data_IF_563103735958
#
_entry.id   IF_563103735958
#
_cell.length_a   1.000
_cell.length_b   1.000
_cell.length_c   1.000
_cell.angle_alpha   90.00
_cell.angle_beta   90.00
_cell.angle_gamma   90.00
#
_symmetry.space_group_name_H-M   'P 1'
#
loop_
_entity.id
_entity.type
_entity.pdbx_description
1 polymer ?
#
# COMPACT_ATOMS: atom_id res chain seq x y z
N UNK A 1 23.99 -9.76 -2.29
CA UNK A 1 23.45 -8.37 -1.62
C UNK A 1 24.01 -7.72 -2.97
N UNK A 2 24.67 -7.55 -4.02
CA UNK A 2 24.78 -6.69 -4.76
C UNK A 2 23.31 -7.10 -5.93
N UNK A 3 23.15 -5.98 -6.27
CA UNK A 3 22.12 -5.84 -7.90
C UNK A 3 23.08 -5.76 -9.09
N UNK A 4 22.51 -6.95 -9.57
CA UNK A 4 23.09 -6.95 -11.24
C UNK A 4 22.61 -6.69 -12.14
N UNK A 5 22.98 -6.33 -13.43
CA UNK A 5 22.81 -5.49 -14.69
C UNK A 5 21.27 -5.81 -14.98
N UNK A 6 21.02 -7.53 -14.96
CA UNK A 6 19.27 -7.57 -15.81
C UNK A 6 18.49 -7.48 -14.62
N UNK A 7 18.60 -6.69 -13.49
CA UNK A 7 17.81 -6.60 -12.20
C UNK A 7 17.22 -5.42 -12.35
N UNK A 8 17.97 -4.36 -12.71
CA UNK A 8 17.91 -3.01 -13.17
C UNK A 8 17.39 -2.67 -14.50
N UNK A 9 18.06 -3.54 -15.48
CA UNK A 9 17.48 -3.33 -17.04
C UNK A 9 16.21 -3.65 -17.00
N UNK A 10 15.24 -4.43 -16.75
CA UNK A 10 14.17 -5.11 -16.11
C UNK A 10 13.31 -3.52 -15.51
N UNK A 11 13.96 -2.92 -14.46
CA UNK A 11 13.26 -2.16 -14.45
C UNK A 11 13.07 -1.19 -15.43
N UNK A 12 14.34 -0.65 -15.95
CA UNK A 12 14.21 0.25 -16.97
C UNK A 12 13.59 -0.09 -18.16
N UNK A 13 12.97 -1.08 -18.71
CA UNK A 13 12.38 -1.83 -19.97
C UNK A 13 11.35 -1.25 -19.46
N UNK A 14 10.62 -1.82 -18.66
CA UNK A 14 9.36 -1.40 -17.94
C UNK A 14 8.67 -0.12 -17.34
N UNK A 15 9.38 0.76 -17.55
CA UNK A 15 9.49 2.21 -16.99
C UNK A 15 8.65 2.81 -18.45
N UNK A 16 7.29 3.52 -18.36
CA UNK A 16 6.57 3.66 -19.10
C UNK A 16 7.05 5.23 -19.42
N UNK A 17 6.79 5.18 -21.01
CA UNK A 17 7.51 6.73 -21.52
C UNK A 17 6.51 7.58 -21.02
N UNK A 18 6.91 9.19 -21.62
CA UNK A 18 6.13 10.27 -21.39
C UNK A 18 5.61 10.54 -19.65
N UNK A 19 5.80 9.74 -18.47
CA UNK A 19 5.66 10.04 -17.62
C UNK A 19 5.96 11.57 -16.79
N UNK A 20 5.69 12.12 -16.46
CA UNK A 20 5.43 13.47 -15.76
C UNK A 20 6.69 13.40 -14.33
N UNK A 21 8.26 13.97 -14.62
CA UNK A 21 9.23 14.04 -13.51
C UNK A 21 8.99 14.38 -12.67
N UNK A 22 9.51 14.14 -11.47
CA UNK A 22 9.64 14.77 -10.35
C UNK A 22 10.17 16.28 -10.17
N UNK A 23 10.57 16.71 -8.98
CA UNK A 23 11.49 18.00 -9.06
C UNK A 23 13.20 17.39 -9.95
N UNK A 24 13.39 16.54 -10.21
CA UNK A 24 14.72 16.54 -11.51
C UNK A 24 14.33 17.13 -12.68
N UNK A 25 13.20 17.31 -12.96
CA UNK A 25 12.88 17.24 -14.32
C UNK A 25 13.28 16.65 -15.23
N UNK A 26 13.69 15.01 -15.43
CA UNK A 26 14.47 14.04 -15.51
C UNK A 26 13.32 13.22 -16.29
N UNK A 27 13.10 13.34 -17.24
CA UNK A 27 12.25 12.05 -18.30
C UNK A 27 12.76 10.60 -17.99
N UNK A 28 11.70 9.46 -17.86
CA UNK A 28 11.97 8.45 -17.52
C UNK A 28 13.40 7.78 -19.19
N UNK A 29 12.88 8.14 -19.82
CA UNK A 29 13.71 8.33 -21.34
C UNK A 29 14.98 8.29 -21.31
N UNK A 30 15.45 9.82 -20.75
CA UNK A 30 16.92 10.14 -20.49
C UNK A 30 17.39 9.24 -19.01
N UNK A 31 16.50 8.62 -18.43
CA UNK A 31 17.31 7.94 -17.01
C UNK A 31 17.79 6.10 -17.86
N UNK A 32 16.79 5.93 -19.17
CA UNK A 32 17.04 4.46 -19.50
C UNK A 32 18.14 5.09 -20.46
N UNK A 33 18.16 6.01 -21.19
CA UNK A 33 19.55 6.30 -21.86
C UNK A 33 20.72 6.62 -21.23
N UNK A 34 20.73 7.26 -19.92
CA UNK A 34 21.55 7.31 -19.10
C UNK A 34 22.24 5.97 -18.67
N UNK A 35 21.28 5.06 -18.45
CA UNK A 35 21.53 3.32 -18.17
C UNK A 35 22.22 2.57 -19.47
N UNK A 36 21.28 2.74 -20.40
CA UNK A 36 22.36 1.83 -21.84
C UNK A 36 23.78 2.46 -22.12
N UNK A 37 23.95 4.01 -21.53
CA UNK A 37 25.21 4.65 -21.91
C UNK A 37 26.46 3.96 -21.15
N UNK A 38 26.21 3.53 -19.68
CA UNK A 38 27.40 2.83 -18.72
C UNK A 38 26.37 2.29 -17.86
N UNK A 39 25.71 0.57 -18.26
CA UNK A 39 25.22 -0.07 -17.44
C UNK A 39 26.01 -0.23 -16.29
N UNK A 40 27.84 -0.59 -16.04
CA UNK A 40 28.29 -0.94 -14.94
C UNK A 40 28.30 0.05 -14.01
N UNK A 41 28.58 1.67 -14.52
CA UNK A 41 28.43 2.52 -13.79
C UNK A 41 27.52 2.80 -13.33
N UNK A 42 26.06 2.46 -13.87
CA UNK A 42 24.95 2.76 -13.40
C UNK A 42 24.63 1.57 -12.29
N UNK A 43 24.93 0.44 -12.49
CA UNK A 43 24.76 -0.32 -11.17
C UNK A 43 25.54 0.12 -10.27
N UNK A 44 26.70 -0.07 -10.85
CA UNK A 44 27.67 0.72 -9.10
C UNK A 44 27.00 1.70 -8.13
N UNK A 45 26.26 2.49 -8.91
CA UNK A 45 26.02 3.26 -8.21
C UNK A 45 24.51 3.01 -6.86
N UNK A 46 23.53 2.23 -7.62
CA UNK A 46 23.05 1.49 -6.65
C UNK A 46 23.22 0.37 -5.86
N UNK A 47 24.32 -0.13 -5.80
CA UNK A 47 24.92 -0.83 -5.19
C UNK A 47 25.46 -0.02 -4.14
N UNK A 48 26.43 0.72 -4.01
CA UNK A 48 26.80 1.83 -3.27
C UNK A 48 25.96 2.08 -2.56
N UNK A 49 24.96 2.73 -2.84
CA UNK A 49 23.39 2.95 -2.11
C UNK A 49 22.77 1.55 -0.82
N UNK A 50 22.94 0.97 -1.42
CA UNK A 50 22.29 -0.40 -1.13
C UNK A 50 23.22 -0.81 0.12
N UNK A 51 24.72 -1.11 -0.16
CA UNK A 51 25.87 -1.36 0.69
C UNK A 51 25.67 -0.73 1.69
N UNK A 52 25.12 0.70 1.76
CA UNK A 52 25.70 2.21 2.81
C UNK A 52 24.21 2.07 3.49
N UNK A 53 23.25 1.56 2.94
CA UNK A 53 21.78 1.80 3.75
C UNK A 53 20.96 2.82 3.46
N UNK A 54 21.12 3.16 2.00
CA UNK A 54 20.62 5.08 1.96
C UNK A 54 19.64 4.76 0.78
N UNK A 55 19.02 5.68 0.88
CA UNK A 55 18.13 5.92 0.16
C UNK A 55 17.73 8.07 -0.13
N UNK A 56 18.60 8.29 -1.15
CA UNK A 56 19.04 9.59 -1.36
C UNK A 56 18.17 10.96 -0.79
N UNK A 57 18.52 11.70 0.03
CA UNK A 57 17.59 12.76 0.30
C UNK A 57 16.79 13.76 -0.78
N UNK A 58 17.69 13.79 -2.03
CA UNK A 58 17.23 14.58 -3.16
C UNK A 58 15.70 13.63 -4.09
N UNK A 59 16.02 12.41 -3.74
CA UNK A 59 14.92 11.68 -4.07
C UNK A 59 13.64 10.81 -3.31
N UNK A 60 13.80 12.18 -2.12
CA UNK A 60 12.83 12.06 -1.15
C UNK A 60 11.87 13.04 -1.44
N UNK A 61 12.21 14.44 -2.57
CA UNK A 61 11.12 15.58 -2.22
C UNK A 61 10.10 14.81 -3.40
N UNK A 62 9.23 15.65 -2.75
CA UNK A 62 8.06 14.83 -3.92
C UNK A 62 7.10 16.25 -3.92
N UNK A 63 6.89 16.90 -5.18
CA UNK A 63 5.69 17.36 -5.92
C UNK A 63 4.48 17.02 -6.17
N UNK A 64 3.50 17.68 -5.13
CA UNK A 64 2.49 17.40 -5.24
C UNK A 64 1.62 17.71 -6.75
N UNK A 65 0.82 16.67 -6.84
CA UNK A 65 -0.08 17.19 -8.32
C UNK A 65 -1.61 16.72 -7.94
N UNK A 66 -2.71 17.29 -7.72
CA UNK A 66 -4.19 17.51 -6.98
C UNK A 66 -4.43 16.42 -8.25
N UNK A 67 -4.88 15.42 -8.62
CA UNK A 67 -6.24 14.85 -9.58
C UNK A 67 -7.71 14.75 -8.70
N UNK A 68 -8.65 15.29 -9.76
CA UNK A 68 -10.06 15.05 -9.59
C UNK A 68 -10.29 14.01 -9.37
N UNK A 69 -11.14 14.02 -8.33
CA UNK A 69 -12.22 12.01 -8.05
C UNK A 69 -12.81 12.33 -8.75
N UNK A 70 -13.61 11.18 -10.00
CA UNK A 70 -14.58 11.63 -10.37
C UNK A 70 -15.97 11.67 -10.25
N UNK A 71 -16.91 12.21 -10.38
CA UNK A 71 -17.76 12.33 -10.06
C UNK A 71 -18.55 13.39 -8.70
N UNK A 72 -17.73 13.74 -8.69
CA UNK A 72 -17.12 14.84 -6.89
C UNK A 72 -17.78 16.58 -7.59
N UNK A 73 -18.41 17.31 -7.14
CA UNK A 73 -18.00 18.70 -7.44
C UNK A 73 -16.77 19.13 -6.44
N UNK A 74 -16.05 20.14 -7.17
CA UNK A 74 -14.19 19.84 -6.86
C UNK A 74 -14.16 21.10 -6.24
N UNK A 75 -15.33 20.95 -4.93
CA UNK A 75 -15.18 22.13 -4.27
C UNK A 75 -14.77 21.61 -2.69
N UNK A 76 -13.77 20.63 -2.44
CA UNK A 76 -13.28 20.31 -0.88
C UNK A 76 -12.14 19.43 -1.08
N UNK A 77 -11.42 19.89 -0.26
CA UNK A 77 -9.74 19.12 -0.80
C UNK A 77 -10.28 17.83 -0.48
N UNK A 78 -10.68 17.35 -0.26
CA UNK A 78 -11.21 15.21 0.10
C UNK A 78 -11.35 15.38 -1.14
N UNK A 79 -12.05 16.19 -2.43
CA UNK A 79 -12.79 15.28 -3.54
C UNK A 79 -11.18 15.37 -4.50
N UNK A 80 -10.04 15.83 -4.04
CA UNK A 80 -8.31 15.57 -4.81
C UNK A 80 -7.98 13.94 -4.32
N UNK A 81 -7.07 13.33 -5.01
CA UNK A 81 -6.17 12.86 -4.70
C UNK A 81 -4.95 13.66 -4.85
N UNK A 82 -4.25 13.16 -3.78
CA UNK A 82 -2.51 13.97 -3.81
C UNK A 82 -1.74 12.92 -4.32
N UNK A 83 -1.28 13.54 -5.44
CA UNK A 83 -0.12 12.28 -6.12
C UNK A 83 1.32 13.01 -5.67
N UNK A 84 2.32 12.23 -5.00
CA UNK A 84 3.64 12.28 -4.96
C UNK A 84 4.55 11.87 -6.61
N UNK A 85 5.08 12.84 -7.31
CA UNK A 85 5.76 13.35 -8.54
C UNK A 85 7.11 13.23 -7.94
N UNK A 86 7.48 12.01 -7.55
CA UNK A 86 8.86 11.33 -7.06
C UNK A 86 9.88 11.70 -8.16
N UNK A 87 11.11 12.17 -8.04
CA UNK A 87 12.29 12.55 -8.96
C UNK A 87 12.28 10.53 -9.63
N UNK A 88 12.38 10.92 -10.96
CA UNK A 88 12.77 9.50 -11.80
C UNK A 88 13.64 8.75 -11.46
N UNK A 89 14.67 9.47 -11.52
CA UNK A 89 16.28 8.68 -10.78
C UNK A 89 15.92 7.73 -9.55
N UNK A 90 15.66 8.23 -8.31
CA UNK A 90 15.14 7.69 -7.47
C UNK A 90 13.55 6.58 -7.29
N UNK A 91 12.95 6.75 -8.43
CA UNK A 91 11.60 5.82 -8.77
C UNK A 91 12.37 4.79 -9.51
N UNK A 92 13.40 4.54 -10.35
CA UNK A 92 14.06 3.65 -10.46
C UNK A 92 14.53 2.46 -9.32
N UNK A 93 15.22 3.32 -8.64
CA UNK A 93 15.87 2.64 -7.47
C UNK A 93 14.35 2.71 -6.46
N UNK A 94 13.69 2.45 -5.93
CA UNK A 94 12.20 2.72 -5.31
C UNK A 94 12.18 1.46 -6.11
N UNK A 95 11.74 0.90 -7.62
CA UNK A 95 11.30 -0.03 -7.69
C UNK A 95 12.16 -1.14 -7.85
N UNK A 96 13.10 -0.87 -7.63
CA UNK A 96 14.32 -2.22 -7.60
C UNK A 96 14.25 -2.67 -5.92
N UNK A 97 14.10 -2.01 -5.05
CA UNK A 97 14.20 -2.12 -3.85
C UNK A 97 12.75 -3.00 -3.60
N UNK A 98 11.48 -2.36 -4.25
CA UNK A 98 10.27 -2.91 -4.15
C UNK A 98 10.49 -4.93 -4.65
N UNK A 99 10.87 -4.50 -5.78
CA UNK A 99 11.06 -6.21 -6.65
C UNK A 99 11.71 -7.34 -5.35
N UNK A 100 12.97 -6.74 -4.89
CA UNK A 100 13.21 -7.00 -4.24
C UNK A 100 13.00 -7.82 -2.47
N UNK A 101 12.33 -7.13 -2.25
CA UNK A 101 11.51 -6.62 -1.14
C UNK A 101 10.23 -7.75 -1.14
N UNK A 102 9.43 -7.63 -2.36
CA UNK A 102 8.36 -8.52 -2.69
C UNK A 102 8.88 -9.80 -2.42
N UNK A 103 10.11 -9.89 -3.66
CA UNK A 103 10.79 -11.55 -3.68
C UNK A 103 10.73 -12.13 -2.44
N UNK A 104 11.48 -11.27 -0.81
CA UNK A 104 11.16 -11.98 -0.04
C UNK A 104 10.19 -12.55 0.67
N UNK A 105 9.25 -11.35 0.69
CA UNK A 105 8.20 -11.55 1.26
C UNK A 105 7.29 -12.49 0.89
N UNK A 106 7.19 -12.39 -0.61
CA UNK A 106 6.26 -13.97 -1.36
C UNK A 106 7.33 -15.12 -0.61
N UNK A 107 8.54 -15.11 -1.27
CA UNK A 107 9.02 -16.04 -0.71
C UNK A 107 9.16 -16.92 0.50
N UNK A 108 8.97 -15.75 1.64
CA UNK A 108 8.56 -16.62 3.19
C UNK A 108 7.12 -16.21 3.45
N UNK A 109 5.97 -16.73 2.33
CA UNK A 109 5.04 -16.54 2.35
C UNK A 109 4.23 -15.53 3.36
N UNK A 110 4.75 -14.70 3.65
CA UNK A 110 4.48 -13.73 4.76
C UNK A 110 3.48 -12.71 4.59
N UNK A 111 2.66 -12.57 3.65
CA UNK A 111 1.45 -11.89 3.26
C UNK A 111 0.15 -12.92 3.34
N UNK A 112 -1.11 -12.72 4.32
CA UNK A 112 -1.90 -13.84 4.02
C UNK A 112 -2.68 -13.35 3.05
N UNK A 113 -3.41 -15.17 2.71
CA UNK A 113 -3.74 -15.21 1.88
C UNK A 113 -4.86 -14.01 1.12
N UNK A 114 -5.32 -13.46 1.71
CA UNK A 114 -7.11 -12.79 1.74
C UNK A 114 -6.32 -11.39 1.74
N UNK A 115 -4.82 -11.12 1.57
CA UNK A 115 -4.44 -9.84 0.92
C UNK A 115 -4.34 -9.90 -0.93
N UNK A 116 -5.26 -8.95 -1.55
CA UNK A 116 -5.28 -9.19 -2.79
C UNK A 116 -4.43 -7.84 -3.48
N UNK A 117 -4.85 -6.90 -2.83
CA UNK A 117 -4.29 -5.47 -3.81
C UNK A 117 -2.60 -5.73 -3.38
N UNK A 118 -2.49 -5.29 -4.55
CA UNK A 118 -0.91 -4.97 -5.09
C UNK A 118 0.10 -6.02 -4.83
N UNK A 119 -0.50 -6.99 -4.86
CA UNK A 119 0.18 -9.20 -5.10
C UNK A 119 0.27 -9.42 -6.16
N UNK A 120 0.96 -10.00 -6.46
CA UNK A 120 1.55 -10.98 -7.55
C UNK A 120 0.85 -11.99 -7.76
N UNK A 121 0.11 -12.17 -8.99
CA UNK A 121 -1.52 -13.64 -9.14
C UNK A 121 -2.75 -13.06 -8.33
N UNK A 122 -2.86 -12.01 -7.98
CA UNK A 122 -3.96 -11.36 -7.32
C UNK A 122 -4.66 -10.61 -7.84
N UNK A 123 -5.93 -10.50 -8.33
CA UNK A 123 -6.73 -9.35 -8.73
C UNK A 123 -7.74 -9.50 -7.56
N UNK A 124 -8.74 -8.46 -8.67
CA UNK A 124 -10.22 -7.98 -8.16
C UNK A 124 -11.21 -8.93 -8.95
N UNK A 125 -11.11 -9.76 -9.55
CA UNK A 125 -11.91 -10.81 -9.82
C UNK A 125 -11.11 -12.36 -8.99
N UNK A 126 -9.87 -12.39 -8.76
CA UNK A 126 -9.80 -12.94 -7.42
C UNK A 126 -10.31 -12.71 -6.10
N UNK A 127 -10.82 -12.07 -5.64
CA UNK A 127 -11.04 -11.47 -4.24
C UNK A 127 -12.78 -11.84 -4.37
N UNK A 128 -13.10 -11.15 -5.28
CA UNK A 128 -14.52 -11.34 -5.85
C UNK A 128 -15.20 -12.97 -5.75
N UNK A 129 -14.34 -13.74 -6.11
CA UNK A 129 -14.26 -15.30 -5.82
C UNK A 129 -14.48 -15.74 -4.67
N UNK A 130 -13.23 -15.16 -4.20
CA UNK A 130 -13.99 -15.15 -2.65
C UNK A 130 -14.76 -14.89 -1.94
N UNK A 131 -15.14 -14.02 -2.14
CA UNK A 131 -16.74 -13.49 -1.67
C UNK A 131 -17.61 -14.06 -2.01
N UNK A 132 -17.66 -14.62 -3.58
CA UNK A 132 -19.00 -15.39 -4.59
C UNK A 132 -19.00 -16.88 -3.37
N UNK A 133 -18.00 -17.43 -3.26
CA UNK A 133 -17.43 -18.70 -2.75
C UNK A 133 -18.01 -18.99 -0.95
N UNK A 134 -17.32 -17.54 -0.60
CA UNK A 134 -18.04 -18.03 0.79
C UNK A 134 -19.56 -17.48 1.28
N UNK A 135 -20.37 -16.64 0.07
CA UNK A 135 -21.72 -16.20 -0.18
C UNK A 135 -22.62 -17.86 -0.05
N UNK A 136 -22.02 -18.68 -1.41
CA UNK A 136 -22.57 -20.06 -1.63
C UNK A 136 -22.16 -21.10 -0.71
N UNK A 137 -21.58 -20.91 -0.30
CA UNK A 137 -20.95 -22.06 1.11
C UNK A 137 -21.67 -22.14 2.67
N UNK A 138 -22.13 -20.50 2.78
CA UNK A 138 -23.13 -20.26 3.61
C UNK A 138 -24.52 -20.51 3.62
N UNK A 139 -24.88 -20.27 2.23
CA UNK A 139 -26.09 -20.77 1.85
C UNK A 139 -26.32 -22.47 1.68
N UNK A 140 -25.13 -23.48 1.25
CA UNK A 140 -25.47 -24.43 1.73
C UNK A 140 -25.51 -24.83 3.22
N UNK A 141 -24.97 -23.97 4.31
CA UNK A 141 -25.35 -24.15 5.53
C UNK A 141 -26.25 -23.96 5.85
N UNK A 142 -27.67 -23.28 5.39
CA UNK A 142 -28.86 -22.78 5.53
C UNK A 142 -28.72 -21.42 6.83
N UNK A 143 -27.44 -20.34 6.07
CA UNK A 143 -27.14 -19.71 6.71
C UNK A 143 -27.27 -18.38 6.17
N UNK A 144 -27.65 -17.03 6.39
CA UNK A 144 -27.74 -15.56 6.23
C UNK A 144 -26.23 -14.99 6.03
N UNK A 145 -25.75 -14.51 4.91
CA UNK A 145 -24.72 -13.77 5.16
C UNK A 145 -24.62 -12.14 5.38
N UNK A 146 -23.90 -11.63 5.66
CA UNK A 146 -23.54 -10.31 6.22
C UNK A 146 -22.30 -9.60 5.95
N UNK A 147 -22.02 -8.59 5.30
CA UNK A 147 -20.75 -8.75 4.43
C UNK A 147 -21.01 -7.06 5.41
N UNK A 148 -19.44 -6.51 5.89
CA UNK A 148 -19.13 -5.37 5.96
C UNK A 148 -18.33 -4.91 5.21
N UNK A 149 -18.18 -4.01 4.61
CA UNK A 149 -17.19 -2.78 4.23
C UNK A 149 -16.61 -1.66 4.94
N UNK A 150 -15.29 -1.71 4.96
CA UNK A 150 -14.63 -0.59 5.80
C UNK A 150 -14.04 0.44 5.18
N UNK A 151 -14.64 1.46 4.93
CA UNK A 151 -13.51 2.24 4.23
C UNK A 151 -12.73 3.02 5.26
N UNK A 152 -11.22 3.12 5.07
CA UNK A 152 -10.02 3.32 5.77
C UNK A 152 -9.97 5.06 5.23
N UNK A 153 -9.99 5.88 6.18
CA UNK A 153 -9.70 7.04 6.06
C UNK A 153 -8.24 7.40 5.80
N UNK A 154 -7.95 8.30 4.17
CA UNK A 154 -6.83 8.57 4.07
C UNK A 154 -5.96 7.67 4.00
N UNK A 155 -5.94 6.55 3.69
CA UNK A 155 -5.45 5.33 4.30
C UNK A 155 -3.25 5.03 3.94
N UNK A 156 -3.22 5.53 2.45
CA UNK A 156 -1.79 5.69 2.33
C UNK A 156 -1.12 7.07 3.45
N UNK A 157 -1.72 7.73 3.74
CA UNK A 157 -1.53 9.64 4.39
C UNK A 157 -1.56 8.86 5.47
N UNK A 158 -2.10 8.07 6.23
CA UNK A 158 -2.48 7.89 7.80
C UNK A 158 -1.12 7.18 8.52
N UNK A 159 -0.59 6.40 7.62
CA UNK A 159 0.43 5.09 7.92
C UNK A 159 1.66 6.06 8.96
N UNK A 160 0.98 5.44 9.95
CA UNK A 160 2.35 5.70 11.22
C UNK A 160 3.61 5.16 11.00
N UNK A 161 5.01 5.85 10.93
CA UNK A 161 6.21 5.54 10.98
C UNK A 161 6.91 4.82 12.01
N UNK A 162 6.57 4.90 13.32
CA UNK A 162 6.85 4.25 14.32
C UNK A 162 6.46 2.79 14.16
N UNK A 163 5.20 2.39 13.83
CA UNK A 163 4.40 1.71 14.05
C UNK A 163 5.07 0.23 12.57
N UNK A 164 5.18 1.55 11.59
CA UNK A 164 5.68 0.50 10.28
C UNK A 164 6.94 0.02 10.49
N UNK A 165 7.63 1.34 11.44
CA UNK A 165 9.31 0.85 11.20
C UNK A 165 9.19 -0.71 12.00
N UNK A 166 8.43 -0.74 13.13
CA UNK A 166 8.50 -1.26 13.81
C UNK A 166 7.87 -2.91 13.47
N UNK A 167 7.11 -2.93 12.77
CA UNK A 167 6.83 -3.94 11.70
C UNK A 167 8.26 -4.23 10.81
N UNK A 168 8.92 -3.80 10.28
CA UNK A 168 9.95 -3.54 9.27
C UNK A 168 11.02 -4.34 10.20
N UNK A 169 10.69 -4.84 10.98
CA UNK A 169 12.19 -4.86 11.66
C UNK A 169 12.08 -6.03 11.82
N UNK A 170 10.49 -6.50 11.99
CA UNK A 170 10.51 -8.20 12.35
C UNK A 170 9.91 -9.02 10.85
N UNK A 171 9.88 -8.19 9.59
CA UNK A 171 10.24 -8.72 8.93
C UNK A 171 11.26 -9.82 8.10
N UNK A 172 10.90 -11.01 7.73
CA UNK A 172 11.81 -11.92 7.06
C UNK A 172 12.49 -11.49 5.79
N UNK A 173 13.11 -10.79 6.06
CA UNK A 173 14.22 -9.96 4.64
C UNK A 173 16.04 -9.41 5.37
N UNK A 174 16.42 -9.34 4.49
CA UNK A 174 17.77 -9.26 4.87
C UNK A 174 18.53 -7.77 5.09
N UNK A 175 19.06 -7.73 6.19
CA UNK A 175 19.21 -6.71 7.24
C UNK A 175 19.37 -5.43 6.09
N UNK A 176 20.44 -5.55 5.02
CA UNK A 176 20.24 -4.19 4.11
C UNK A 176 18.91 -3.78 3.70
N UNK A 177 18.37 -4.51 3.59
CA UNK A 177 16.69 -4.09 3.15
C UNK A 177 15.79 -3.34 4.18
N UNK A 178 15.99 -3.48 5.36
CA UNK A 178 15.55 -2.94 6.42
C UNK A 178 16.39 -1.49 6.91
N UNK A 179 17.71 -1.55 6.51
CA UNK A 179 18.22 -0.33 6.77
C UNK A 179 17.54 0.48 5.58
N UNK A 180 17.26 0.63 4.16
CA UNK A 180 17.00 1.00 2.56
C UNK A 180 15.64 1.60 3.35
N UNK A 181 15.07 0.61 3.89
CA UNK A 181 13.57 0.79 3.90
C UNK A 181 13.49 2.40 5.13
N UNK A 182 14.27 1.96 6.22
CA UNK A 182 13.99 2.82 7.54
C UNK A 182 14.61 4.59 6.94
N UNK A 183 15.50 4.00 6.13
CA UNK A 183 16.32 5.80 5.46
C UNK A 183 15.06 6.01 4.28
N UNK A 184 14.57 5.34 3.37
CA UNK A 184 12.66 5.45 2.80
C UNK A 184 12.20 6.78 3.73
N UNK A 185 11.97 6.04 4.63
CA UNK A 185 10.83 6.89 5.31
C UNK A 185 11.15 7.89 6.40
N UNK A 186 12.37 8.41 6.02
CA UNK A 186 12.69 9.60 7.17
C UNK A 186 13.09 10.91 6.13
N UNK A 187 13.00 11.94 6.53
CA UNK A 187 13.82 13.48 6.05
C UNK A 187 12.93 13.40 4.63
N UNK A 188 11.76 12.87 4.62
CA UNK A 188 10.30 13.62 3.46
C UNK A 188 10.46 14.62 3.68
N UNK A 189 9.92 15.26 2.02
CA UNK A 189 9.39 16.70 2.03
C UNK A 189 9.04 16.92 0.85
N UNK A 190 7.74 17.49 0.70
CA UNK A 190 7.02 18.06 0.17
C UNK A 190 7.60 19.53 -0.86
N UNK A 191 7.70 19.90 -2.02
CA UNK A 191 8.24 21.31 -2.44
C UNK A 191 6.95 21.34 -2.63
N UNK A 192 6.20 22.37 -1.27
CA UNK A 192 5.38 23.76 -1.68
C UNK A 192 5.97 25.06 -2.47
N UNK A 193 5.66 25.06 -3.35
CA UNK A 193 6.31 26.58 -4.06
C UNK A 193 7.62 26.35 -3.80
N UNK A 194 8.55 26.95 -3.33
CA UNK A 194 9.54 26.83 -3.04
C UNK A 194 10.24 26.63 -1.92
N UNK A 195 9.41 26.09 -1.13
CA UNK A 195 9.66 25.99 0.35
C UNK A 195 9.29 24.44 0.34
N UNK A 196 10.16 23.24 1.23
CA UNK A 196 10.70 22.45 1.75
C UNK A 196 9.70 22.11 2.95
N UNK A 197 8.33 21.27 2.53
CA UNK A 197 7.52 21.26 4.34
C UNK A 197 7.95 19.53 4.22
N UNK A 198 8.48 19.64 5.69
CA UNK A 198 8.77 18.07 6.09
C UNK A 198 7.44 17.47 6.49
N UNK A 199 7.43 16.29 6.21
CA UNK A 199 6.24 15.11 7.19
C UNK A 199 6.82 13.87 7.59
N UNK A 200 6.24 13.35 8.31
CA UNK A 200 6.75 12.54 9.05
C UNK A 200 5.45 10.98 8.78
N UNK A 201 4.64 11.13 8.56
CA UNK A 201 3.75 9.74 7.96
C UNK A 201 3.07 9.48 6.50
N UNK A 202 2.46 8.46 6.47
CA UNK A 202 2.35 8.36 5.41
C UNK A 202 3.24 7.62 4.08
N UNK A 203 2.75 6.90 3.58
CA UNK A 203 3.45 6.42 2.50
C UNK A 203 3.30 7.64 1.12
N UNK A 204 4.36 7.72 0.06
CA UNK A 204 3.79 8.63 -1.36
C UNK A 204 3.16 7.92 -1.86
N UNK A 205 2.05 8.68 -1.97
CA UNK A 205 1.62 8.06 -3.64
C UNK A 205 1.63 8.53 -5.05
N UNK A 206 2.43 7.30 -5.54
CA UNK A 206 2.87 7.34 -6.34
C UNK A 206 4.90 6.54 -6.43
N UNK A 207 4.89 6.30 -5.02
CA UNK A 207 5.92 5.23 -5.02
C UNK A 207 5.73 4.02 -5.18
N UNK A 208 6.77 3.43 -5.74
CA UNK A 208 6.85 1.93 -6.37
C UNK A 208 6.29 1.16 -4.73
N UNK A 209 7.41 1.12 -3.66
CA UNK A 209 7.32 0.75 -2.26
C UNK A 209 6.05 1.11 -1.78
N UNK A 210 5.60 2.19 -1.58
CA UNK A 210 4.18 2.57 -0.89
C UNK A 210 3.28 1.93 -0.99
N UNK A 211 2.27 0.98 -2.14
CA UNK A 211 1.60 -0.16 -1.76
C UNK A 211 2.15 -1.16 -1.17
N UNK A 212 3.29 -1.84 -1.39
CA UNK A 212 3.77 -3.10 -0.54
C UNK A 212 3.65 -2.53 1.02
N UNK A 213 4.56 -1.10 1.32
CA UNK A 213 4.38 -1.02 3.16
C UNK A 213 3.21 -0.75 3.17
N UNK A 214 2.09 -0.72 2.60
CA UNK A 214 0.32 -0.48 2.98
C UNK A 214 0.45 -1.81 3.34
N UNK A 215 0.25 -2.75 2.57
CA UNK A 215 0.30 -4.33 2.45
C UNK A 215 0.93 -4.79 3.95
N UNK A 216 1.82 -4.40 4.22
CA UNK A 216 2.93 -4.94 5.34
C UNK A 216 2.25 -3.96 6.29
N UNK A 217 1.80 -2.89 6.55
CA UNK A 217 1.39 -2.23 7.82
C UNK A 217 -0.27 -2.71 8.54
N UNK A 218 -1.17 -3.27 7.10
CA UNK A 218 -2.45 -3.66 7.14
C UNK A 218 -2.62 -5.27 7.49
N UNK A 219 -1.50 -5.93 7.29
CA UNK A 219 -1.29 -7.34 7.29
C UNK A 219 -1.77 -8.38 8.50
N UNK A 220 -1.56 -7.44 9.44
CA UNK A 220 -1.37 -8.44 10.85
C UNK A 220 -3.16 -8.38 11.24
N UNK A 221 -4.33 -7.39 10.46
CA UNK A 221 -5.68 -7.04 10.72
C UNK A 221 -6.23 -7.91 10.14
N UNK A 222 -5.72 -8.98 8.71
CA UNK A 222 -6.06 -10.34 8.60
C UNK A 222 -5.60 -11.50 8.88
N UNK A 223 -5.09 -11.36 10.00
CA UNK A 223 -4.24 -12.09 10.86
C UNK A 223 -5.14 -12.46 12.07
N UNK A 224 -6.06 -11.59 12.29
CA UNK A 224 -7.12 -11.98 14.07
C UNK A 224 -7.57 -12.84 13.21
N UNK A 225 -8.13 -13.76 14.32
CA UNK A 225 -9.01 -14.71 14.60
C UNK A 225 -10.31 -13.93 14.55
N UNK A 226 -11.14 -13.73 13.96
CA UNK A 226 -12.64 -13.76 13.95
C UNK A 226 -13.75 -14.70 14.42
N UNK A 227 -13.22 -15.95 14.58
CA UNK A 227 -13.96 -16.99 14.89
C UNK A 227 -14.24 -17.81 13.59
N UNK A 228 -14.70 -18.73 13.42
CA UNK A 228 -15.17 -19.40 12.16
C UNK A 228 -16.13 -19.44 11.52
N UNK A 229 -16.95 -18.57 11.62
CA UNK A 229 -18.27 -18.35 10.71
C UNK A 229 -17.83 -16.81 10.34
N UNK A 230 -16.36 -15.98 10.31
CA UNK A 230 -16.10 -15.15 10.18
C UNK A 230 -15.05 -15.18 8.96
N UNK A 231 -15.16 -14.28 7.91
CA UNK A 231 -13.50 -14.30 7.24
C UNK A 231 -13.26 -12.51 6.64
N UNK A 232 -12.16 -12.37 6.52
CA UNK A 232 -11.83 -11.07 6.19
C UNK A 232 -10.83 -10.80 5.19
N UNK A 233 -10.98 -10.27 4.10
CA UNK A 233 -10.19 -9.78 2.65
C UNK A 233 -9.83 -8.39 2.73
N UNK A 234 -8.82 -8.38 2.23
CA UNK A 234 -8.58 -6.77 1.97
C UNK A 234 -7.93 -6.64 0.39
N UNK A 235 -8.28 -5.07 -0.75
CA UNK A 235 -7.61 -5.11 -1.95
C UNK A 235 -7.16 -3.78 -1.42
N UNK A 236 -5.80 -3.51 -1.45
CA UNK A 236 -5.69 -2.10 -0.89
C UNK A 236 -6.01 -1.39 0.52
N UNK A 237 -6.75 -0.43 -0.05
CA UNK A 237 -7.32 0.12 1.22
C UNK A 237 -9.25 -0.28 1.64
N UNK A 238 -9.80 -0.92 0.29
CA UNK A 238 -10.21 -1.31 0.82
C UNK A 238 -10.83 -2.49 1.59
N UNK A 239 -11.39 -3.26 2.98
CA UNK A 239 -11.37 -4.14 3.40
C UNK A 239 -12.44 -4.65 3.97
N UNK A 240 -13.27 -5.55 3.71
CA UNK A 240 -14.34 -6.58 3.80
C UNK A 240 -14.55 -7.56 4.71
N UNK A 241 -15.53 -7.63 5.67
CA UNK A 241 -15.38 -8.55 6.82
C UNK A 241 -16.99 -9.29 6.54
N UNK A 242 -16.75 -10.53 6.17
CA UNK A 242 -17.72 -11.70 5.56
C UNK A 242 -18.34 -11.91 7.12
N UNK A 243 -19.15 -12.41 7.45
CA UNK A 243 -20.03 -13.09 8.93
C UNK A 243 -21.24 -13.48 8.22
N UNK A 244 -21.35 -15.32 8.51
CA UNK A 244 -22.04 -15.72 8.43
C UNK A 244 -23.58 -16.38 9.73
N UNK A 245 -24.13 -16.80 9.18
CA UNK A 245 -25.14 -16.77 11.28
C UNK A 245 -26.79 -17.33 10.15
N UNK A 246 -27.52 -18.12 11.47
CA UNK A 246 -29.00 -19.26 11.26
C UNK A 246 -29.86 -17.62 10.78
N UNK A 247 -29.35 -16.47 11.54
CA UNK A 247 -30.45 -15.37 11.81
C UNK A 247 -30.41 -14.31 11.43
N UNK A 248 -30.83 -13.13 11.12
CA UNK A 248 -30.64 -11.55 11.02
C UNK A 248 -30.05 -11.00 11.96
N UNK A 249 -31.26 -11.38 13.26
CA UNK A 249 -30.88 -10.40 14.43
C UNK A 249 -29.61 -10.55 15.29
N UNK A 250 -28.74 -12.06 14.75
CA UNK A 250 -27.75 -12.61 15.50
C UNK A 250 -26.71 -11.59 15.01
N UNK A 251 -26.91 -11.17 13.81
CA UNK A 251 -25.40 -10.31 13.44
C UNK A 251 -25.05 -8.80 13.76
N UNK A 252 -26.46 -8.20 14.66
CA UNK A 252 -26.27 -7.06 16.25
C UNK A 252 -25.45 -7.82 17.02
N UNK A 253 -25.03 -8.48 17.83
CA UNK A 253 -24.54 -8.94 18.74
C UNK A 253 -22.85 -9.03 18.11
N UNK A 254 -22.89 -9.97 16.74
CA UNK A 254 -21.35 -10.54 16.26
C UNK A 254 -20.66 -8.82 15.73
N UNK A 255 -21.85 -8.32 14.91
CA UNK A 255 -21.19 -7.00 14.46
C UNK A 255 -20.61 -6.02 15.52
N UNK A 256 -20.85 -6.03 16.94
CA UNK A 256 -20.87 -5.17 18.16
C UNK A 256 -19.50 -5.62 18.24
N UNK A 257 -18.58 -6.82 17.83
CA UNK A 257 -17.06 -7.24 17.70
C UNK A 257 -16.08 -5.98 16.76
N UNK A 258 -16.95 -5.31 15.53
CA UNK A 258 -16.01 -5.03 14.66
C UNK A 258 -16.14 -3.39 15.47
N UNK A 259 -17.24 -3.27 16.37
CA UNK A 259 -17.44 -1.50 16.57
C UNK A 259 -16.05 -0.85 17.72
N UNK A 260 -15.00 -1.49 17.44
CA UNK A 260 -13.56 -0.56 17.51
C UNK A 260 -13.21 -0.53 16.43
N UNK A 261 -13.37 -0.78 14.68
CA UNK A 261 -12.69 -0.59 13.56
C UNK A 261 -13.73 -0.26 12.46
N UNK A 262 -15.24 0.31 13.47
CA UNK A 262 -16.34 0.78 12.39
C UNK A 262 -17.21 1.82 13.09
N UNK A 263 -17.44 2.91 12.27
CA UNK A 263 -18.75 3.64 13.32
C UNK A 263 -20.01 3.28 12.00
N UNK A 264 -21.23 3.30 12.83
CA UNK A 264 -22.14 3.39 12.08
C UNK A 264 -22.70 4.94 11.71
N UNK A 265 -23.58 4.97 10.69
CA UNK A 265 -24.12 6.05 10.17
C UNK A 265 -25.70 5.71 11.14
N UNK A 266 -26.45 7.26 11.21
CA UNK A 266 -27.74 7.08 12.50
C UNK A 266 -28.58 6.92 11.19
N UNK A 267 -28.75 7.19 10.18
CA UNK A 267 -29.84 6.63 9.20
C UNK A 267 -30.07 5.84 8.08
N UNK A 268 -30.24 4.50 8.11
CA UNK A 268 -31.28 3.38 7.67
C UNK A 268 -31.36 2.40 8.52
N UNK A 269 -32.34 1.60 8.17
CA UNK A 269 -32.92 0.15 8.28
C UNK A 269 -31.67 -0.55 7.34
N UNK A 270 -31.28 0.04 6.85
CA UNK A 270 -30.67 -0.69 6.00
C UNK A 270 -28.83 -0.49 6.64
N UNK A 271 -27.90 -1.45 6.95
CA UNK A 271 -26.83 -1.61 7.44
C UNK A 271 -26.02 -0.97 6.39
N UNK A 272 -25.60 0.39 5.99
CA UNK A 272 -25.08 1.47 5.36
C UNK A 272 -23.86 1.66 6.47
N UNK A 273 -22.57 0.89 6.57
CA UNK A 273 -21.79 1.30 7.42
C UNK A 273 -20.58 2.21 6.05
N UNK A 274 -21.26 3.89 6.79
CA UNK A 274 -20.49 4.40 5.78
C UNK A 274 -19.64 5.25 6.45
N UNK A 275 -19.19 5.43 8.03
CA UNK A 275 -18.36 6.03 8.66
C UNK A 275 -16.94 5.58 8.63
N UNK A 276 -15.58 6.49 8.09
CA UNK A 276 -14.63 6.02 7.68
C UNK A 276 -13.65 6.21 8.81
N UNK A 277 -13.10 4.78 8.76
CA UNK A 277 -12.52 4.55 10.08
C UNK A 277 -10.77 4.97 9.57
N UNK A 278 -10.11 5.54 11.16
CA UNK A 278 -8.85 6.00 10.99
C UNK A 278 -7.75 4.16 11.26
N UNK A 279 -6.62 4.96 10.46
CA UNK A 279 -5.64 3.82 10.56
C UNK A 279 -5.51 3.30 12.20
N UNK A 280 -5.47 4.39 12.91
CA UNK A 280 -5.19 3.87 14.71
C UNK A 280 -6.23 2.78 14.91
N UNK A 281 -8.00 3.33 15.00
CA UNK A 281 -8.91 2.50 15.07
C UNK A 281 -8.61 1.60 14.79
N UNK A 282 -7.81 0.75 13.20
CA UNK A 282 -7.35 -0.37 12.63
C UNK A 282 -6.68 -1.60 13.11
N UNK A 283 -5.53 -0.47 13.87
CA UNK A 283 -4.82 -1.27 14.95
C UNK A 283 -4.37 -1.38 16.39
N UNK A 284 -5.43 -1.43 17.03
CA UNK A 284 -6.22 -1.23 18.39
C UNK A 284 -6.21 -2.67 18.66
#
# INVERSE_FOLDING_TARGET
>A
MALEIPEIEKVNLNMKDKKAPGIDLIPGEIIRELFYSDKQWFTNIFNTLLKKGIFPKTWKIAKIVLIPKQGKQHTAPDHYRPICLLPTWGKVYDKVITNRLVYYLEKQTFFNSNQYGFRRNKSTISALQNIKSFIVHSHTENKLVCLISLDVQNAFNSVNWNILKQKIKKLPIPEYLIKVLFNFLEERTILDENNEVPYNQGVPQGSCLGPTLWNIFVNDLLDKDFGKDTSIQAFADDIIIMTKEKASYIFKEKVCVFKPYYRPSEESTRVEMGAPITVSEMLA
#
